data_IF_536914128310
#
_entry.id   IF_536914128310
#
_cell.length_a   1.000
_cell.length_b   1.000
_cell.length_c   1.000
_cell.angle_alpha   90.00
_cell.angle_beta   90.00
_cell.angle_gamma   90.00
#
_symmetry.space_group_name_H-M   'P 1'
#
loop_
_entity.id
_entity.type
_entity.pdbx_description
1 polymer ?
#
# COMPACT_ATOMS: atom_id res chain seq x y z
N UNK A 1 6.65 -8.87 13.94
CA UNK A 1 6.60 -7.34 13.08
C UNK A 1 6.81 -7.10 12.54
N UNK A 2 8.66 -7.27 12.45
CA UNK A 2 9.47 -6.93 11.16
C UNK A 2 9.05 -7.57 9.94
N UNK A 3 8.68 -9.16 9.88
CA UNK A 3 8.21 -9.77 9.09
C UNK A 3 7.02 -9.17 8.55
N UNK A 4 5.87 -8.84 8.81
CA UNK A 4 4.84 -8.06 8.27
C UNK A 4 5.02 -7.21 7.55
N UNK A 5 6.22 -6.12 7.67
CA UNK A 5 6.54 -4.92 6.67
C UNK A 5 6.76 -5.47 5.84
N UNK A 6 8.33 -6.31 5.90
CA UNK A 6 8.96 -6.86 5.02
C UNK A 6 8.44 -7.81 4.15
N UNK A 7 7.30 -8.86 4.21
CA UNK A 7 6.25 -9.39 3.10
C UNK A 7 5.45 -8.17 2.69
N UNK A 8 5.39 -7.45 3.11
CA UNK A 8 3.97 -6.49 2.40
C UNK A 8 4.77 -5.60 1.38
N UNK A 9 6.57 -5.50 1.77
CA UNK A 9 7.22 -4.71 0.88
C UNK A 9 7.32 -5.61 -0.34
N UNK A 10 7.86 -7.02 -0.41
CA UNK A 10 8.03 -7.36 -1.18
C UNK A 10 6.62 -8.04 -2.37
N UNK A 11 5.78 -8.03 -1.51
CA UNK A 11 4.31 -8.27 -2.10
C UNK A 11 3.36 -6.82 -3.27
N UNK A 12 3.65 -5.99 -1.98
CA UNK A 12 3.51 -4.74 -2.73
C UNK A 12 4.57 -4.11 -3.96
N UNK A 13 6.08 -4.67 -4.07
CA UNK A 13 6.81 -4.72 -5.33
C UNK A 13 6.44 -5.52 -6.51
N UNK A 14 5.99 -6.67 -5.91
CA UNK A 14 5.85 -7.78 -7.13
C UNK A 14 4.47 -6.80 -7.67
N UNK A 15 3.80 -6.69 -7.03
CA UNK A 15 2.33 -5.96 -7.85
C UNK A 15 2.56 -4.59 -8.32
N UNK A 16 3.55 -3.92 -7.93
CA UNK A 16 3.87 -2.53 -8.65
C UNK A 16 4.59 -2.75 -9.95
N UNK A 17 5.44 -3.67 -10.09
CA UNK A 17 6.17 -4.03 -11.13
C UNK A 17 5.40 -4.86 -12.37
N UNK A 18 4.84 -5.82 -11.71
CA UNK A 18 3.77 -6.91 -12.91
C UNK A 18 2.73 -5.87 -13.28
N UNK A 19 1.91 -5.44 -12.44
CA UNK A 19 1.26 -4.49 -13.19
C UNK A 19 1.98 -3.27 -14.35
N UNK A 20 2.74 -2.40 -14.12
CA UNK A 20 3.80 -1.50 -15.24
C UNK A 20 4.10 -2.38 -16.21
N UNK A 21 5.21 -3.99 -15.98
CA UNK A 21 4.99 -4.69 -16.96
C UNK A 21 3.99 -5.00 -17.76
N UNK A 22 3.10 -5.38 -17.49
CA UNK A 22 1.99 -5.96 -18.38
C UNK A 22 1.18 -4.79 -18.98
N UNK A 23 1.38 -3.49 -18.61
CA UNK A 23 0.61 -2.30 -19.23
C UNK A 23 1.31 -2.09 -20.29
N UNK A 24 3.04 -2.61 -20.53
CA UNK A 24 4.20 -1.63 -21.62
C UNK A 24 4.58 -2.97 -22.54
N UNK A 25 4.08 -4.77 -22.17
CA UNK A 25 3.61 -5.83 -23.31
C UNK A 25 2.40 -5.03 -24.11
N UNK A 26 0.97 -4.62 -23.51
CA UNK A 26 0.39 -4.78 -24.34
C UNK A 26 0.21 -2.99 -24.99
N UNK A 27 1.34 -2.42 -24.37
CA UNK A 27 1.50 -0.59 -24.83
C UNK A 27 2.80 -0.92 -25.16
N UNK A 28 3.61 -0.97 -26.01
CA UNK A 28 5.26 -1.01 -26.42
C UNK A 28 5.81 0.36 -26.37
N UNK A 29 4.59 1.02 -27.42
CA UNK A 29 4.93 2.33 -27.56
C UNK A 29 4.99 3.51 -26.34
N UNK A 30 4.73 3.03 -24.59
CA UNK A 30 4.55 3.68 -24.07
C UNK A 30 5.68 3.45 -23.09
N UNK A 31 6.89 2.41 -23.26
CA UNK A 31 7.99 1.94 -23.14
C UNK A 31 9.16 3.04 -22.89
N UNK A 32 9.39 3.81 -22.36
CA UNK A 32 10.03 5.01 -22.71
C UNK A 32 11.46 5.10 -22.16
N UNK A 33 11.62 3.82 -21.48
CA UNK A 33 12.81 3.23 -20.62
C UNK A 33 13.14 2.00 -20.73
N UNK A 34 14.59 1.64 -21.12
CA UNK A 34 15.14 0.34 -20.95
C UNK A 34 14.84 -0.67 -20.32
N UNK A 35 14.81 0.05 -18.68
CA UNK A 35 14.52 -0.95 -17.66
C UNK A 35 13.59 -1.40 -17.40
N UNK A 36 12.37 -1.24 -17.86
CA UNK A 36 11.05 -1.88 -18.12
C UNK A 36 11.19 -3.55 -18.59
N UNK A 37 12.49 -3.70 -19.31
CA UNK A 37 12.67 -5.02 -19.45
C UNK A 37 13.03 -5.75 -18.01
N UNK A 38 13.31 -5.39 -17.43
CA UNK A 38 14.56 -6.39 -16.29
C UNK A 38 12.73 -6.46 -15.55
N UNK A 39 11.56 -6.06 -15.35
CA UNK A 39 10.77 -6.12 -14.75
C UNK A 39 10.17 -6.89 -14.31
N UNK A 40 9.90 -7.86 -15.40
CA UNK A 40 9.46 -9.42 -14.83
C UNK A 40 10.05 -10.28 -14.32
N UNK A 41 12.12 -10.25 -14.66
CA UNK A 41 12.77 -11.09 -13.43
C UNK A 41 12.82 -9.93 -12.25
N UNK A 42 12.58 -9.02 -11.74
CA UNK A 42 12.54 -8.35 -10.78
C UNK A 42 11.18 -8.84 -10.11
N UNK A 43 9.97 -9.35 -10.90
CA UNK A 43 8.84 -9.64 -10.12
C UNK A 43 8.95 -11.20 -9.91
N UNK A 44 9.83 -11.86 -10.11
CA UNK A 44 10.41 -13.42 -9.91
C UNK A 44 10.84 -13.03 -8.84
N UNK A 45 11.60 -12.37 -8.21
CA UNK A 45 12.95 -12.17 -7.10
C UNK A 45 11.59 -11.55 -6.39
N UNK A 46 11.20 -10.53 -6.36
CA UNK A 46 10.18 -10.40 -5.02
C UNK A 46 9.01 -11.58 -4.84
N UNK A 47 8.48 -12.19 -5.86
CA UNK A 47 7.93 -13.43 -5.59
C UNK A 47 8.23 -14.21 -4.43
N UNK A 48 9.58 -14.47 -4.90
CA UNK A 48 10.55 -16.00 -4.12
C UNK A 48 10.86 -15.41 -2.97
N UNK A 49 11.35 -13.55 -3.13
CA UNK A 49 11.29 -13.30 -0.96
C UNK A 49 9.82 -13.66 -0.51
N UNK A 50 9.00 -13.36 -1.23
CA UNK A 50 7.51 -13.10 -0.61
C UNK A 50 7.46 -14.63 -0.22
N UNK A 51 7.52 -15.40 -0.81
CA UNK A 51 7.52 -17.34 -0.78
C UNK A 51 8.33 -17.25 0.52
N UNK A 52 9.43 -17.50 0.72
CA UNK A 52 10.12 -17.04 1.76
C UNK A 52 9.98 -17.04 2.73
N UNK A 53 9.40 -14.87 3.03
CA UNK A 53 8.38 -14.78 4.14
C UNK A 53 6.91 -15.18 4.54
N UNK A 54 6.65 -15.73 3.48
CA UNK A 54 5.37 -16.92 4.27
C UNK A 54 5.69 -17.81 4.60
N UNK A 55 6.18 -18.79 4.36
CA UNK A 55 6.96 -19.67 4.87
C UNK A 55 7.78 -19.54 6.47
N UNK A 56 8.39 -18.23 6.38
CA UNK A 56 8.80 -17.63 8.17
C UNK A 56 7.98 -17.86 8.79
N UNK A 57 6.50 -17.16 8.37
CA UNK A 57 5.67 -16.60 9.02
C UNK A 57 4.42 -17.69 9.69
N UNK A 58 4.51 -18.70 9.21
CA UNK A 58 3.64 -20.25 8.95
C UNK A 58 4.50 -21.04 9.62
N UNK A 59 5.92 -20.69 9.99
CA UNK A 59 6.57 -21.64 10.57
C UNK A 59 6.84 -21.05 12.35
N UNK A 60 6.45 -20.11 12.22
CA UNK A 60 6.14 -18.91 13.68
C UNK A 60 4.41 -18.89 13.81
N UNK A 61 3.74 -19.67 14.76
CA UNK A 61 2.12 -19.42 15.12
C UNK A 61 1.83 -18.46 15.45
N UNK A 62 2.47 -17.45 16.32
CA UNK A 62 2.35 -16.69 17.17
C UNK A 62 2.22 -15.01 16.28
N UNK A 63 2.92 -15.39 14.79
CA UNK A 63 2.75 -14.61 13.96
C UNK A 63 1.61 -14.02 13.16
N UNK A 64 0.55 -15.58 13.01
CA UNK A 64 -0.91 -15.46 12.30
C UNK A 64 -1.83 -16.14 13.15
N UNK A 65 -1.89 -16.09 14.66
CA UNK A 65 -2.87 -16.72 15.26
C UNK A 65 -3.27 -16.39 16.13
N UNK A 66 -2.91 -15.42 16.60
CA UNK A 66 -3.31 -14.37 17.82
C UNK A 66 -4.32 -13.46 17.60
N UNK A 67 -5.05 -12.91 18.46
CA UNK A 67 -5.62 -11.14 18.72
C UNK A 67 -4.46 -10.36 17.75
N UNK A 68 -3.40 -10.52 18.13
CA UNK A 68 -2.38 -9.43 18.06
C UNK A 68 -1.82 -9.48 16.87
N UNK A 69 -1.39 -10.57 15.90
CA UNK A 69 -1.64 -10.68 14.83
C UNK A 69 -2.83 -10.11 13.78
N UNK A 70 -3.41 -10.25 14.25
CA UNK A 70 -4.98 -9.33 13.83
C UNK A 70 -4.99 -7.77 13.49
N UNK A 71 -4.43 -7.53 14.93
CA UNK A 71 -4.29 -6.34 15.20
C UNK A 71 -2.80 -5.75 13.93
N UNK A 72 -1.70 -6.71 13.97
CA UNK A 72 -0.74 -6.07 13.01
C UNK A 72 -0.83 -6.20 11.88
N UNK A 73 -1.65 -6.96 11.32
CA UNK A 73 -2.04 -7.34 9.76
C UNK A 73 -2.80 -6.08 9.17
N UNK A 74 -4.05 -5.54 10.16
CA UNK A 74 -4.41 -4.09 10.03
C UNK A 74 -3.37 -2.89 10.30
N UNK A 75 -2.43 -3.18 11.01
CA UNK A 75 -1.72 -1.92 10.76
C UNK A 75 -0.89 -1.53 10.02
N UNK A 76 0.16 -2.63 9.38
CA UNK A 76 1.17 -2.71 8.48
C UNK A 76 0.28 -2.75 6.88
N UNK A 77 -1.04 -3.45 6.85
CA UNK A 77 -1.88 -3.16 5.39
C UNK A 77 -1.95 -1.82 5.52
N UNK A 78 -2.65 -1.03 6.29
CA UNK A 78 -2.99 0.13 6.39
C UNK A 78 -2.14 1.10 6.12
N UNK A 79 -0.98 0.83 6.76
CA UNK A 79 0.48 1.76 6.33
C UNK A 79 1.09 1.53 5.48
N UNK A 80 1.33 0.84 4.68
CA UNK A 80 1.83 0.73 3.46
C UNK A 80 0.49 1.38 2.27
N UNK A 81 -0.27 0.43 3.00
CA UNK A 81 -1.19 1.12 1.50
C UNK A 81 -1.28 3.10 2.02
N UNK A 82 -1.80 3.13 2.61
CA UNK A 82 -2.04 4.85 3.02
C UNK A 82 -0.32 5.74 2.69
N UNK A 83 0.80 4.69 2.99
CA UNK A 83 2.22 5.10 2.51
C UNK A 83 2.21 5.25 0.67
N UNK A 84 2.12 4.31 0.06
CA UNK A 84 1.45 4.21 -1.10
C UNK A 84 0.65 5.37 -2.11
N UNK A 85 0.05 5.69 -1.53
CA UNK A 85 -1.58 5.90 -2.46
C UNK A 85 -1.09 7.41 -1.83
N UNK A 86 -0.63 8.22 -0.91
CA UNK A 86 0.02 9.63 -0.28
C UNK A 86 1.03 9.85 -0.69
N UNK A 87 1.91 9.10 -1.59
CA UNK A 87 3.35 9.63 -2.27
C UNK A 87 3.29 9.16 -3.51
N UNK A 88 2.24 8.51 -4.24
CA UNK A 88 2.74 7.72 -5.90
C UNK A 88 1.69 9.43 -6.57
N UNK A 89 0.82 9.73 -5.76
CA UNK A 89 -0.48 11.46 -6.76
C UNK A 89 1.06 11.91 -6.68
N UNK A 90 2.33 12.35 -6.05
CA UNK A 90 3.14 13.23 -6.57
C UNK A 90 4.11 12.63 -7.42
N UNK A 91 3.88 11.76 -7.97
CA UNK A 91 4.43 11.05 -8.95
C UNK A 91 4.04 10.63 -10.56
N UNK A 92 2.64 11.43 -10.67
CA UNK A 92 1.23 11.21 -11.57
C UNK A 92 2.17 11.61 -12.98
N UNK A 93 2.70 12.48 -12.80
CA UNK A 93 4.11 12.83 -14.46
C UNK A 93 4.31 11.25 -14.73
N UNK A 94 5.30 10.76 -14.01
CA UNK A 94 5.94 9.74 -14.14
C UNK A 94 4.77 8.77 -14.96
N UNK A 95 3.85 8.04 -13.90
CA UNK A 95 2.93 7.46 -14.61
C UNK A 95 2.11 7.72 -15.86
N UNK A 96 1.75 9.04 -16.10
CA UNK A 96 1.37 9.76 -17.20
C UNK A 96 2.19 9.25 -18.39
N UNK A 97 3.58 9.13 -18.10
CA UNK A 97 4.82 9.24 -19.18
C UNK A 97 4.87 7.78 -19.48
N UNK A 98 3.87 7.25 -19.46
CA UNK A 98 3.86 5.73 -19.73
C UNK A 98 2.67 5.28 -19.38
N UNK A 99 1.61 6.53 -20.10
CA UNK A 99 0.26 5.31 -20.34
C UNK A 99 -0.79 5.10 -19.32
N UNK A 100 -0.20 6.02 -17.85
CA UNK A 100 -0.99 4.74 -16.63
C UNK A 100 -1.86 5.89 -16.34
N UNK A 101 -3.01 6.18 -15.64
CA UNK A 101 -3.47 6.84 -14.39
C UNK A 101 -2.84 6.58 -13.26
N UNK A 102 -1.98 7.38 -12.16
CA UNK A 102 -1.77 6.99 -11.22
C UNK A 102 -3.03 6.65 -10.13
N UNK A 103 -4.11 7.11 -9.97
CA UNK A 103 -5.48 7.11 -8.81
C UNK A 103 -5.84 5.78 -9.67
N UNK A 104 -6.33 5.53 -10.43
CA UNK A 104 -6.10 3.75 -10.93
C UNK A 104 -5.48 2.39 -11.22
N UNK A 105 -3.99 2.90 -11.27
CA UNK A 105 -2.78 2.14 -11.08
C UNK A 105 -2.34 1.43 -9.03
N UNK A 106 -2.69 2.85 -8.26
CA UNK A 106 -2.72 2.69 -7.22
C UNK A 106 -3.55 1.65 -6.34
N UNK A 107 -4.79 1.99 -6.85
CA UNK A 107 -6.42 1.13 -7.00
C UNK A 107 -6.31 -0.51 -6.78
N UNK A 108 -5.92 -0.31 -7.95
CA UNK A 108 -5.46 -2.25 -8.65
C UNK A 108 -4.37 -2.25 -7.41
N UNK A 109 -3.42 -1.88 -7.19
CA UNK A 109 -1.99 -2.71 -7.19
C UNK A 109 -2.83 -2.65 -5.10
N UNK A 110 -3.09 -1.72 -4.67
CA UNK A 110 -3.58 -1.85 -2.98
C UNK A 110 -4.76 -3.08 -3.14
N UNK A 111 -5.86 -3.12 -4.19
CA UNK A 111 -6.88 -4.54 -4.08
C UNK A 111 -5.56 -5.82 -4.06
N UNK A 112 -4.78 -5.98 -5.23
CA UNK A 112 -4.34 -7.18 -5.67
C UNK A 112 -3.17 -7.82 -4.51
N UNK A 113 -2.74 -6.08 -3.76
CA UNK A 113 -1.58 -6.87 -2.54
C UNK A 113 -2.42 -6.88 -1.17
N UNK A 114 -3.76 -6.92 -1.35
CA UNK A 114 -4.68 -7.12 0.09
C UNK A 114 -4.99 -8.29 -0.52
N UNK A 115 -6.16 -8.87 -1.46
CA UNK A 115 -6.06 -10.19 -1.94
C UNK A 115 -4.83 -11.10 -1.69
N UNK A 116 -3.42 -11.06 -1.53
CA UNK A 116 -2.28 -11.64 -2.17
C UNK A 116 -2.06 -11.93 -0.36
N UNK A 117 -2.13 -11.07 0.15
CA UNK A 117 -1.93 -10.62 1.49
C UNK A 117 -2.74 -11.74 2.46
N UNK A 118 -4.05 -11.92 2.34
CA UNK A 118 -5.06 -12.83 2.52
C UNK A 118 -4.94 -14.31 2.36
N UNK A 119 -3.81 -14.69 1.39
CA UNK A 119 -2.99 -15.96 1.59
C UNK A 119 -2.47 -16.29 2.87
N UNK A 120 -1.85 -15.32 3.75
CA UNK A 120 -1.00 -15.39 4.85
C UNK A 120 -1.35 -15.00 6.03
N UNK A 121 -2.39 -13.45 5.96
CA UNK A 121 -2.88 -12.91 6.89
C UNK A 121 -4.19 -13.16 7.78
N UNK A 122 -4.04 -13.49 8.78
CA UNK A 122 -5.70 -14.03 9.49
C UNK A 122 -6.75 -12.56 8.92
N UNK A 123 -6.26 -11.73 8.67
CA UNK A 123 -7.44 -10.60 8.12
C UNK A 123 -6.77 -9.92 7.38
N UNK A 124 -7.52 -8.90 6.08
CA UNK A 124 -7.90 -8.29 5.81
C UNK A 124 -8.10 -6.52 5.61
N UNK A 125 -8.13 -5.76 4.89
CA UNK A 125 -8.40 -4.73 5.03
C UNK A 125 -9.87 -4.51 4.35
N UNK A 126 -11.38 -4.14 4.44
CA UNK A 126 -11.99 -3.79 3.39
C UNK A 126 -11.73 -2.89 2.34
N UNK A 127 -11.06 -2.74 0.86
CA UNK A 127 -10.65 -2.16 0.48
C UNK A 127 -11.66 -1.31 -0.54
N UNK A 128 -12.65 -2.46 -0.80
CA UNK A 128 -13.57 -2.14 -1.49
C UNK A 128 -14.62 -1.60 -0.82
N UNK A 129 -14.75 -0.97 0.20
CA UNK A 129 -15.43 -0.07 1.30
C UNK A 129 -15.52 1.52 0.73
N UNK A 130 -16.97 1.91 0.33
CA UNK A 130 -16.77 3.09 -0.08
C UNK A 130 -15.97 4.17 0.26
N UNK A 131 -16.13 4.30 1.85
CA UNK A 131 -15.49 5.53 2.85
C UNK A 131 -14.32 5.13 2.54
N UNK A 132 -12.94 3.67 1.82
CA UNK A 132 -11.79 3.74 2.25
C UNK A 132 -11.11 4.36 1.51
N UNK A 133 -11.30 4.63 0.19
CA UNK A 133 -10.34 5.84 -0.87
C UNK A 133 -10.62 7.24 -0.29
N UNK A 134 -12.46 7.31 0.13
CA UNK A 134 -12.65 8.91 0.71
C UNK A 134 -11.85 9.38 1.42
N UNK A 135 -11.65 8.07 2.53
CA UNK A 135 -10.80 8.92 3.46
C UNK A 135 -8.97 8.64 3.47
N UNK A 136 -9.22 8.40 2.59
CA UNK A 136 -7.39 8.53 1.59
C UNK A 136 -7.15 9.86 1.12
N UNK A 137 -8.22 10.29 0.31
CA UNK A 137 -8.25 11.46 -0.84
C UNK A 137 -9.07 12.31 0.43
N UNK A 138 -8.92 12.64 1.52
CA UNK A 138 -8.68 13.54 2.82
C UNK A 138 -7.57 13.22 3.12
N UNK A 139 -6.96 12.69 3.58
CA UNK A 139 -5.64 13.02 3.62
C UNK A 139 -4.45 13.26 2.58
N UNK A 140 -4.95 13.12 1.53
CA UNK A 140 -4.43 13.68 -0.07
C UNK A 140 -4.26 15.27 0.15
N UNK A 141 -5.31 15.33 0.30
CA UNK A 141 -5.91 16.98 0.48
C UNK A 141 -5.07 17.54 1.59
N UNK A 142 -5.35 16.89 2.22
CA UNK A 142 -4.61 17.60 3.89
C UNK A 142 -3.04 17.48 3.90
N UNK A 143 -2.44 16.69 2.80
CA UNK A 143 -0.71 16.90 2.79
C UNK A 143 -1.00 17.58 1.71
N UNK A 144 -1.67 18.44 0.40
CA UNK A 144 -1.34 19.19 0.00
C UNK A 144 -1.55 20.57 0.38
N UNK A 145 -2.31 20.87 1.20
CA UNK A 145 -2.70 21.96 2.36
C UNK A 145 -1.11 22.06 3.41
N UNK A 146 -0.53 20.91 3.52
CA UNK A 146 0.48 20.95 4.70
C UNK A 146 1.72 21.53 3.97
N UNK A 147 2.01 21.18 2.48
CA UNK A 147 2.78 21.38 1.31
C UNK A 147 2.70 22.80 1.41
N UNK A 148 1.57 23.48 1.21
CA UNK A 148 1.34 25.13 0.86
C UNK A 148 1.78 25.41 2.49
N UNK A 149 1.45 24.91 3.39
CA UNK A 149 1.86 26.08 4.19
C UNK A 149 3.62 25.99 4.77
N UNK A 150 3.78 24.62 4.50
CA UNK A 150 5.38 24.45 4.40
C UNK A 150 6.54 25.46 3.65
N UNK A 151 5.54 25.68 2.10
CA UNK A 151 6.61 26.10 1.18
C UNK A 151 5.86 27.83 1.57
N UNK A 152 4.76 28.20 2.76
CA UNK A 152 4.69 30.00 2.99
C UNK A 152 6.01 30.63 3.74
N UNK A 153 5.94 31.58 3.67
CA UNK A 153 6.77 32.91 4.10
C UNK A 153 6.39 32.65 5.54
N UNK A 154 5.53 32.39 5.96
CA UNK A 154 4.55 32.35 7.31
C UNK A 154 6.05 31.85 8.69
N UNK A 155 6.38 32.36 9.83
CA UNK A 155 7.14 32.10 10.98
C UNK A 155 6.97 30.60 11.20
N UNK A 156 7.66 30.02 11.17
CA UNK A 156 8.02 28.40 11.69
C UNK A 156 6.58 27.80 12.79
N UNK A 157 6.57 29.08 13.83
CA UNK A 157 5.85 29.01 15.10
C UNK A 157 4.43 29.13 14.80
N UNK A 158 4.05 29.75 13.46
CA UNK A 158 2.37 29.67 13.05
C UNK A 158 1.93 29.04 12.40
N UNK A 159 3.34 28.31 11.37
CA UNK A 159 2.74 26.99 10.76
C UNK A 159 2.76 25.98 11.40
N UNK A 160 3.19 25.72 13.06
CA UNK A 160 3.07 25.10 13.64
C UNK A 160 1.40 24.39 13.84
N UNK A 161 0.95 25.53 14.40
CA UNK A 161 -0.88 26.16 14.52
C UNK A 161 -1.34 25.54 13.33
N UNK A 162 -1.26 26.45 12.21
CA UNK A 162 -1.69 25.94 10.92
C UNK A 162 -1.67 24.31 10.37
N UNK A 163 -0.26 23.31 10.58
CA UNK A 163 -0.31 22.30 10.68
C UNK A 163 -1.75 21.32 11.57
N UNK A 164 -1.70 21.81 12.51
CA UNK A 164 -2.09 20.81 13.53
C UNK A 164 -3.53 20.65 12.99
N UNK A 165 -4.56 21.45 12.73
CA UNK A 165 -5.98 20.87 12.24
C UNK A 165 -5.83 19.54 10.78
N UNK A 166 -4.45 19.72 10.26
CA UNK A 166 -5.06 18.73 9.06
C UNK A 166 -4.19 17.65 9.92
N UNK A 167 -2.96 17.47 10.18
CA UNK A 167 -2.51 16.68 11.23
C UNK A 167 -3.66 15.67 12.13
N UNK A 168 -4.26 16.20 13.10
CA UNK A 168 -5.42 16.14 13.71
C UNK A 168 -7.13 15.17 13.07
N UNK A 169 -6.93 16.15 11.53
CA UNK A 169 -7.38 15.15 10.12
C UNK A 169 -7.12 14.39 10.14
N UNK A 170 -5.69 13.90 9.68
CA UNK A 170 -5.13 12.45 8.89
C UNK A 170 -5.03 11.66 9.89
N UNK A 171 -4.50 11.84 11.31
CA UNK A 171 -4.77 10.76 12.85
C UNK A 171 -6.04 10.31 12.97
N UNK A 172 -7.43 11.05 12.58
CA UNK A 172 -8.83 10.97 12.43
C UNK A 172 -9.08 9.92 11.44
N UNK A 173 -8.67 10.20 10.34
CA UNK A 173 -9.13 9.34 9.19
C UNK A 173 -8.28 8.24 9.51
N UNK A 174 -7.00 7.93 9.48
CA UNK A 174 -6.31 7.40 10.17
C UNK A 174 -6.95 5.71 11.05
N UNK A 175 -7.19 6.57 12.05
CA UNK A 175 -7.99 5.56 13.12
C UNK A 175 -9.54 5.01 12.73
N UNK A 176 -10.05 5.55 12.01
CA UNK A 176 -11.32 4.89 11.41
C UNK A 176 -10.80 4.21 10.26
N UNK A 177 -9.82 4.27 9.65
CA UNK A 177 -9.85 3.35 8.64
C UNK A 177 -9.34 1.88 9.46
N UNK A 178 -7.88 2.41 10.32
CA UNK A 178 -7.81 1.15 11.55
C UNK A 178 -9.22 0.58 11.91
N UNK A 179 -10.00 1.21 12.33
CA UNK A 179 -11.39 0.22 12.84
C UNK A 179 -12.13 0.15 12.46
N UNK A 180 -12.23 0.13 10.94
CA UNK A 180 -13.22 -0.60 9.95
C UNK A 180 -13.53 -2.19 10.03
N UNK A 181 -14.51 -2.32 10.24
CA UNK A 181 -14.60 -4.02 10.09
C UNK A 181 -13.71 -4.66 8.65
N UNK A 182 -12.29 -5.45 9.64
CA UNK A 182 -11.68 -6.31 8.82
C UNK A 182 -12.62 -7.35 8.38
N UNK A 183 -11.94 -8.06 7.12
CA UNK A 183 -12.37 -9.00 6.26
C UNK A 183 -11.68 -10.69 7.22
N UNK A 184 -12.34 -11.36 7.58
CA UNK A 184 -11.71 -12.59 8.20
C UNK A 184 -11.18 -13.38 7.33
N UNK A 185 -10.16 -13.75 7.38
CA UNK A 185 -9.12 -14.73 6.20
C UNK A 185 -8.80 -16.02 7.19
N UNK A 186 -9.37 -17.17 6.24
CA UNK A 186 -9.14 -18.19 6.39
C UNK A 186 -7.76 -19.15 6.91
N UNK A 187 -6.86 -18.95 7.38
CA UNK A 187 -6.11 -19.54 7.52
C UNK A 187 -6.14 -20.61 6.54
N UNK A 188 -5.45 -20.73 5.69
CA UNK A 188 -5.17 -21.91 4.61
C UNK A 188 -3.77 -22.79 5.25
N UNK A 189 -3.96 -23.61 6.48
CA UNK A 189 -3.20 -24.15 7.29
C UNK A 189 -3.26 -24.85 6.71
N UNK A 190 -2.12 -25.88 5.76
CA UNK A 190 -1.52 -27.31 5.07
C UNK A 190 -2.58 -27.51 4.27
N UNK A 191 -2.83 -27.16 3.66
CA UNK A 191 -3.61 -26.91 2.15
C UNK A 191 -2.72 -26.69 1.01
N UNK A 192 -1.17 -27.42 1.46
CA UNK A 192 -0.43 -27.64 0.01
C UNK A 192 -1.11 -27.78 -1.52
N UNK A 193 -0.91 -26.64 -2.15
CA UNK A 193 -1.61 -27.22 -3.63
C UNK A 193 -0.38 -28.23 -4.47
#
# INVERSE_FOLDING_TARGET
FIFYATYLSEKIGYWRYITIYRHLEAHPEDRIYPIFRFFENWCQDENRHGDFFDAIMRAQPSCLNDWQAKLWSRFFLLSVFATMYLNDIQRSGFYAAIGLDAREYDKHVIEKTNETAGRVFPVILNVEHPEFYDSLEVCVRNNQKLTAIVNSKTPKFLQLFQKLPYYLSNGWQFLRLYLMKPIEMVSSQGVVR
#
